data_IF_660757283012
#
_entry.id   IF_660757283012
#
_cell.length_a   1.000
_cell.length_b   1.000
_cell.length_c   1.000
_cell.angle_alpha   90.00
_cell.angle_beta   90.00
_cell.angle_gamma   90.00
#
_symmetry.space_group_name_H-M   'P 1'
#
loop_
_entity.id
_entity.type
_entity.pdbx_description
1 polymer ?
#
# COMPACT_ATOMS: atom_id res chain seq x y z
N UNK A 1 -13.15 -11.72 -26.78
CA UNK A 1 -13.72 -12.47 -25.62
C UNK A 1 -12.91 -11.05 -24.31
N UNK A 2 -13.03 -9.53 -24.04
CA UNK A 2 -12.49 -9.71 -22.67
C UNK A 2 -13.19 -8.72 -21.93
N UNK A 3 -12.73 -9.34 -20.48
CA UNK A 3 -12.64 -9.11 -18.93
C UNK A 3 -13.05 -7.41 -18.75
N UNK A 4 -13.91 -6.88 -18.61
CA UNK A 4 -13.72 -5.73 -18.12
C UNK A 4 -13.90 -6.26 -16.12
N UNK A 5 -13.11 -5.78 -15.40
CA UNK A 5 -12.88 -6.03 -14.30
C UNK A 5 -13.83 -5.19 -13.23
N UNK A 6 -14.92 -5.43 -12.89
CA UNK A 6 -15.65 -5.60 -12.30
C UNK A 6 -16.00 -5.19 -10.33
N UNK A 7 -14.94 -6.27 -9.92
CA UNK A 7 -14.23 -5.93 -8.94
C UNK A 7 -13.05 -6.75 -8.32
N UNK A 8 -11.91 -6.62 -8.21
CA UNK A 8 -11.18 -7.06 -7.63
C UNK A 8 -10.50 -7.17 -6.00
N UNK A 9 -11.17 -8.23 -5.53
CA UNK A 9 -10.64 -8.16 -4.25
C UNK A 9 -9.56 -8.92 -4.06
N UNK A 10 -8.67 -8.65 -4.06
CA UNK A 10 -7.16 -8.87 -3.92
C UNK A 10 -7.23 -8.75 -1.86
N UNK A 11 -5.91 -9.86 -1.66
CA UNK A 11 -5.77 -9.41 -0.38
C UNK A 11 -4.20 -9.95 0.22
N UNK A 12 -3.71 -8.96 -0.05
CA UNK A 12 -1.65 -9.33 0.32
C UNK A 12 -2.14 -8.22 1.62
N UNK A 13 -2.71 -8.80 2.97
CA UNK A 13 -2.00 -7.85 4.07
C UNK A 13 -0.94 -8.96 4.96
N UNK A 14 0.22 -7.86 5.32
CA UNK A 14 1.07 -8.70 6.12
C UNK A 14 0.55 -9.21 7.32
N UNK A 15 -0.48 -8.27 7.92
CA UNK A 15 -1.38 -8.72 9.19
C UNK A 15 -2.20 -10.05 9.07
N UNK A 16 -2.90 -10.15 7.87
CA UNK A 16 -4.24 -11.30 7.39
C UNK A 16 -3.84 -11.87 6.53
N UNK A 17 -3.33 -13.26 6.77
CA UNK A 17 -2.82 -13.81 5.76
C UNK A 17 -3.91 -14.87 5.17
N UNK A 18 -4.62 -14.18 4.33
CA UNK A 18 -6.00 -14.69 3.20
C UNK A 18 -4.77 -14.95 2.08
N UNK A 19 -4.25 -15.73 1.52
CA UNK A 19 -3.56 -15.93 0.11
C UNK A 19 -4.18 -16.73 -0.90
N UNK A 20 -5.54 -15.80 -1.46
CA UNK A 20 -6.09 -15.77 -3.18
C UNK A 20 -6.17 -14.49 -3.14
N UNK A 21 -6.50 -14.45 -4.18
CA UNK A 21 -6.72 -13.42 -5.50
C UNK A 21 -8.74 -13.77 -5.89
N UNK A 22 -9.81 -12.72 -5.18
CA UNK A 22 -10.73 -13.27 -5.76
C UNK A 22 -10.82 -11.94 -6.71
N UNK A 23 -12.05 -12.07 -7.94
CA UNK A 23 -11.86 -11.53 -8.91
C UNK A 23 -13.59 -11.71 -9.97
N UNK A 24 -14.09 -10.84 -9.43
CA UNK A 24 -15.44 -10.92 -10.65
C UNK A 24 -15.19 -9.67 -11.13
N UNK A 25 -15.91 -10.21 -12.71
CA UNK A 25 -15.79 -9.87 -14.08
C UNK A 25 -16.62 -9.88 -15.34
N UNK A 26 -17.20 -8.84 -15.73
CA UNK A 26 -17.98 -8.72 -16.63
C UNK A 26 -17.63 -8.82 -18.41
N UNK A 27 -17.83 -9.53 -18.94
CA UNK A 27 -17.69 -9.39 -19.92
C UNK A 27 -18.33 -9.03 -20.92
N UNK A 28 -17.29 -8.40 -21.74
CA UNK A 28 -17.86 -7.84 -22.86
C UNK A 28 -17.32 -8.46 -24.36
N UNK A 29 -18.58 -8.05 -25.55
CA UNK A 29 -17.82 -8.13 -26.86
C UNK A 29 -18.16 -6.46 -27.49
N UNK A 30 -16.58 -6.65 -28.40
CA UNK A 30 -16.76 -5.98 -29.23
C UNK A 30 -14.98 -4.63 -29.73
N UNK A 31 -14.72 -4.59 -31.04
CA UNK A 31 -13.39 -4.45 -31.15
C UNK A 31 -13.21 -3.27 -30.53
N UNK A 32 -14.01 -1.94 -30.15
CA UNK A 32 -13.83 -0.55 -29.70
C UNK A 32 -13.56 -1.24 -28.00
N UNK A 33 -13.95 -1.85 -27.26
CA UNK A 33 -14.23 -2.55 -26.16
C UNK A 33 -13.02 -3.17 -25.53
N UNK A 34 -12.40 -3.90 -26.73
CA UNK A 34 -11.60 -4.29 -26.26
C UNK A 34 -9.68 -3.44 -27.06
N UNK A 35 -10.13 -2.52 -27.51
CA UNK A 35 -8.91 -1.08 -27.70
C UNK A 35 -9.37 -0.01 -26.38
N UNK A 36 -10.20 0.18 -25.58
CA UNK A 36 -10.29 0.74 -24.47
C UNK A 36 -9.93 -0.41 -23.79
N UNK A 37 -9.46 -1.76 -22.96
CA UNK A 37 -8.90 -2.51 -22.31
C UNK A 37 -7.24 -2.25 -22.22
N UNK A 38 -6.63 -1.86 -23.53
CA UNK A 38 -5.10 -1.50 -23.38
C UNK A 38 -4.89 -0.03 -22.37
N UNK A 39 -6.16 0.73 -22.64
CA UNK A 39 -5.68 1.94 -21.80
C UNK A 39 -6.32 1.71 -20.32
N UNK A 40 -6.63 0.81 -19.78
CA UNK A 40 -6.40 0.64 -18.61
C UNK A 40 -5.31 -0.62 -17.96
N UNK A 41 -4.71 -0.82 -18.65
CA UNK A 41 -3.21 -1.08 -18.21
C UNK A 41 -2.40 -0.58 -18.41
N UNK A 42 -1.36 -0.67 -17.40
CA UNK A 42 -0.09 -0.15 -17.08
C UNK A 42 1.35 -0.40 -16.53
N UNK A 43 2.34 -0.08 -16.76
CA UNK A 43 3.34 -0.17 -16.26
C UNK A 43 3.73 0.33 -15.03
N UNK A 44 4.33 -0.24 -14.27
CA UNK A 44 4.93 0.88 -13.10
C UNK A 44 6.30 0.59 -12.85
N UNK A 45 6.87 1.54 -12.65
CA UNK A 45 8.28 2.03 -12.36
C UNK A 45 8.26 2.11 -10.72
N UNK A 46 9.14 1.45 -9.97
CA UNK A 46 8.72 1.30 -8.44
C UNK A 46 10.28 1.79 -8.08
N UNK A 47 10.82 2.69 -7.25
CA UNK A 47 11.72 3.18 -6.49
C UNK A 47 12.41 2.00 -5.62
N UNK A 48 13.58 1.39 -6.28
CA UNK A 48 14.23 0.82 -4.77
C UNK A 48 14.69 1.16 -3.82
N UNK A 49 14.63 2.12 -3.54
CA UNK A 49 15.19 2.91 -2.07
C UNK A 49 13.75 3.55 -1.99
N UNK A 50 13.24 4.39 -2.15
CA UNK A 50 12.42 4.81 -1.13
C UNK A 50 10.67 4.49 -1.63
N UNK A 51 10.26 3.49 -2.49
CA UNK A 51 9.27 2.59 -2.74
C UNK A 51 8.19 3.69 -3.42
N UNK A 52 8.92 4.60 -4.26
CA UNK A 52 7.66 5.93 -4.59
C UNK A 52 7.46 5.00 -6.40
N UNK A 53 6.24 4.88 -6.18
CA UNK A 53 6.16 4.40 -7.70
C UNK A 53 5.30 5.27 -8.44
N UNK A 54 5.46 4.95 -9.94
CA UNK A 54 4.87 5.81 -11.32
C UNK A 54 3.84 5.11 -12.23
N UNK A 55 3.16 5.52 -13.05
CA UNK A 55 2.29 4.41 -13.69
C UNK A 55 2.38 5.06 -14.64
N UNK A 56 3.00 4.17 -16.10
CA UNK A 56 2.94 4.59 -17.69
C UNK A 56 2.05 3.70 -17.98
N UNK A 57 0.80 4.03 -18.85
CA UNK A 57 0.07 3.24 -19.22
C UNK A 57 0.48 2.80 -20.51
N UNK A 58 0.05 2.23 -20.87
CA UNK A 58 0.11 0.79 -22.25
C UNK A 58 -1.03 1.38 -23.82
N UNK A 59 -2.04 2.02 -23.49
CA UNK A 59 -2.90 2.57 -23.95
C UNK A 59 -3.42 4.36 -23.81
N UNK A 60 -3.31 4.90 -24.52
CA UNK A 60 -3.67 6.54 -24.21
C UNK A 60 -5.17 6.55 -25.14
N UNK A 61 -6.72 7.36 -24.54
CA UNK A 61 -7.72 7.61 -25.34
C UNK A 61 -7.56 9.25 -25.66
N UNK A 62 -7.35 9.60 -26.58
CA UNK A 62 -7.53 10.87 -27.41
C UNK A 62 -8.95 11.47 -27.76
N UNK A 63 -9.94 11.83 -26.77
CA UNK A 63 -10.79 12.64 -27.57
C UNK A 63 -10.85 13.77 -28.54
N UNK A 64 -11.72 13.86 -29.36
CA UNK A 64 -11.58 15.18 -30.59
C UNK A 64 -12.78 15.86 -29.76
N UNK A 65 -11.74 17.13 -29.68
CA UNK A 65 -12.50 18.83 -29.15
C UNK A 65 -13.91 18.67 -29.92
N UNK A 66 -13.83 18.73 -31.27
CA UNK A 66 -15.39 18.74 -31.76
C UNK A 66 -16.19 17.44 -31.73
N UNK A 67 -15.83 16.74 -31.32
CA UNK A 67 -17.02 15.47 -30.98
C UNK A 67 -16.44 14.32 -30.03
N UNK A 68 -16.85 14.37 -28.72
CA UNK A 68 -16.53 13.65 -27.65
C UNK A 68 -16.81 12.52 -27.92
N UNK A 69 -17.69 12.00 -28.89
CA UNK A 69 -18.02 10.24 -29.41
C UNK A 69 -16.58 9.56 -30.14
N UNK A 70 -15.75 10.47 -30.98
CA UNK A 70 -15.02 10.09 -31.78
C UNK A 70 -13.26 9.86 -30.60
N UNK A 71 -13.29 8.49 -30.35
CA UNK A 71 -12.02 8.52 -29.43
C UNK A 71 -10.79 7.51 -29.98
N UNK A 72 -9.85 8.59 -30.52
CA UNK A 72 -8.49 7.77 -30.83
C UNK A 72 -7.78 7.47 -29.78
N UNK A 73 -7.01 6.13 -30.25
CA UNK A 73 -6.38 5.40 -29.63
C UNK A 73 -4.81 5.67 -29.95
N UNK A 74 -4.03 5.90 -28.68
CA UNK A 74 -2.64 6.14 -29.16
C UNK A 74 -1.38 5.16 -27.97
N UNK A 75 -0.60 5.23 -28.15
CA UNK A 75 0.45 4.66 -27.62
C UNK A 75 1.03 6.41 -26.82
N UNK A 76 1.67 6.06 -25.65
CA UNK A 76 1.85 6.64 -24.39
C UNK A 76 3.35 6.83 -25.26
N UNK A 77 4.01 8.42 -24.78
CA UNK A 77 5.06 8.22 -24.93
C UNK A 77 6.05 8.46 -23.88
N UNK A 78 6.82 7.84 -24.18
CA UNK A 78 8.28 7.61 -23.30
C UNK A 78 8.02 7.58 -21.50
N UNK A 79 9.52 7.19 -20.76
CA UNK A 79 8.97 6.62 -19.39
C UNK A 79 8.14 7.87 -18.50
N UNK A 80 7.13 7.86 -17.68
CA UNK A 80 7.23 8.91 -16.73
C UNK A 80 7.95 9.44 -16.17
N UNK A 81 8.89 8.88 -15.98
CA UNK A 81 9.99 9.14 -14.48
C UNK A 81 11.51 9.06 -15.65
N UNK A 82 12.66 10.02 -14.62
CA UNK A 82 13.81 10.05 -15.16
C UNK A 82 14.32 8.56 -14.90
N UNK A 83 16.13 8.67 -15.09
CA UNK A 83 16.39 7.23 -14.60
C UNK A 83 16.68 6.94 -13.59
N UNK A 84 16.69 8.23 -12.40
CA UNK A 84 16.64 8.29 -11.26
C UNK A 84 15.47 8.82 -10.33
N UNK A 85 15.47 8.04 -8.62
CA UNK A 85 14.32 8.64 -8.48
C UNK A 85 14.67 10.41 -7.92
N UNK A 86 13.28 11.06 -8.44
CA UNK A 86 13.55 12.31 -8.10
C UNK A 86 13.58 12.72 -6.40
N UNK A 87 13.05 12.04 -5.53
CA UNK A 87 13.14 11.87 -4.37
C UNK A 87 14.22 11.20 -3.53
N UNK A 88 14.89 10.29 -4.13
CA UNK A 88 15.96 9.62 -3.26
C UNK A 88 16.72 9.28 -4.24
N UNK A 89 17.36 9.14 -5.18
CA UNK A 89 18.02 9.22 -6.30
C UNK A 89 18.33 8.09 -6.92
N UNK A 90 17.45 6.97 -6.44
CA UNK A 90 17.79 5.20 -6.49
C UNK A 90 17.26 4.92 -7.74
N UNK A 91 17.89 4.15 -8.49
CA UNK A 91 16.70 3.46 -9.89
C UNK A 91 15.32 3.11 -9.26
N UNK A 92 14.84 2.68 -10.52
CA UNK A 92 13.69 2.08 -10.59
C UNK A 92 13.23 0.58 -10.97
N UNK A 93 12.84 -0.21 -10.60
CA UNK A 93 12.21 -1.39 -10.97
C UNK A 93 11.16 -1.17 -11.78
N UNK A 94 11.25 -2.07 -12.95
CA UNK A 94 10.16 -1.99 -13.91
C UNK A 94 9.31 -3.19 -13.79
N UNK A 95 7.84 -2.96 -13.42
CA UNK A 95 6.57 -4.37 -12.90
C UNK A 95 5.75 -3.73 -13.93
N UNK A 96 5.05 -5.15 -14.15
CA UNK A 96 3.95 -5.31 -14.94
C UNK A 96 3.96 -6.08 -15.68
N UNK A 97 2.60 -5.82 -16.95
CA UNK A 97 2.07 -5.28 -16.71
C UNK A 97 0.76 -5.29 -15.56
N UNK A 98 0.11 -4.36 -14.93
CA UNK A 98 -0.60 -4.05 -14.16
C UNK A 98 -2.22 -3.58 -14.53
N UNK A 99 -3.23 -3.99 -13.82
CA UNK A 99 -4.97 -3.43 -14.40
C UNK A 99 -4.34 -1.36 -14.11
N UNK A 100 -4.69 -0.40 -14.08
CA UNK A 100 -4.62 0.79 -13.72
C UNK A 100 -5.88 1.16 -13.66
N UNK A 101 -7.35 0.90 -14.39
CA UNK A 101 -8.50 1.64 -14.08
C UNK A 101 -9.21 0.99 -12.97
N UNK A 102 -10.16 1.46 -12.38
CA UNK A 102 -11.21 0.95 -11.70
C UNK A 102 -10.87 -0.42 -11.41
N UNK A 103 -11.17 -0.47 -10.00
CA UNK A 103 -10.59 -2.04 -9.34
C UNK A 103 -12.22 -2.97 -9.02
N UNK A 104 -13.31 -1.51 -8.55
CA UNK A 104 -14.12 -1.98 -7.91
C UNK A 104 -15.68 -1.00 -8.86
N UNK A 105 -16.41 -1.77 -8.61
CA UNK A 105 -17.71 -0.88 -9.31
C UNK A 105 -18.64 -0.63 -8.41
N UNK A 106 -18.72 0.06 -7.32
CA UNK A 106 -19.54 1.28 -6.72
C UNK A 106 -20.97 0.29 -6.59
N UNK A 107 -21.73 0.26 -8.00
CA UNK A 107 -23.37 -0.59 -7.98
C UNK A 107 -23.41 -1.50 -7.79
N UNK A 108 -22.22 -2.03 -8.42
CA UNK A 108 -22.45 -3.93 -7.83
C UNK A 108 -21.88 -4.27 -6.51
N UNK A 109 -21.06 -3.45 -5.51
CA UNK A 109 -20.69 -3.74 -4.43
C UNK A 109 -21.87 -2.45 -3.71
N UNK A 110 -22.59 -1.98 -4.02
CA UNK A 110 -23.71 -1.68 -3.33
C UNK A 110 -24.33 -2.75 -3.29
N UNK A 111 -24.76 -3.25 -4.15
CA UNK A 111 -25.88 -4.18 -4.91
C UNK A 111 -25.27 -5.36 -3.80
N UNK A 112 -24.06 -5.80 -3.83
CA UNK A 112 -24.15 -6.80 -2.99
C UNK A 112 -24.00 -6.72 -1.46
N UNK A 113 -23.72 -5.63 -0.81
CA UNK A 113 -24.24 -5.31 0.44
C UNK A 113 -25.75 -4.97 0.95
N UNK A 114 -26.60 -4.92 -0.29
CA UNK A 114 -28.13 -4.95 0.12
C UNK A 114 -28.42 -6.61 0.25
N UNK A 115 -27.72 -7.13 -0.80
CA UNK A 115 -28.43 -8.71 -0.70
C UNK A 115 -27.76 -9.17 0.34
N UNK A 116 -26.43 -9.24 1.07
CA UNK A 116 -26.16 -10.03 1.83
C UNK A 116 -26.94 -10.38 3.19
N UNK A 117 -27.36 -11.31 3.45
CA UNK A 117 -28.41 -11.75 4.52
C UNK A 117 -27.77 -11.75 5.73
N UNK A 118 -28.04 -11.42 7.25
CA UNK A 118 -27.16 -11.90 8.10
C UNK A 118 -27.30 -12.58 8.79
N UNK A 119 -28.32 -13.63 7.82
CA UNK A 119 -28.04 -15.65 8.13
C UNK A 119 -26.83 -16.10 7.61
N UNK A 120 -26.13 -15.43 6.96
CA UNK A 120 -24.58 -15.75 6.26
C UNK A 120 -23.59 -16.17 7.97
N UNK A 121 -23.32 -16.53 8.14
CA UNK A 121 -21.97 -16.47 9.76
C UNK A 121 -20.83 -15.81 9.14
N UNK A 122 -21.39 -15.36 8.07
CA UNK A 122 -19.67 -14.16 7.44
C UNK A 122 -20.38 -12.85 6.73
N UNK A 123 -21.40 -12.56 7.65
CA UNK A 123 -21.50 -11.47 7.36
C UNK A 123 -21.71 -10.02 7.91
N UNK A 124 -20.67 -9.87 9.16
CA UNK A 124 -20.25 -8.96 9.70
C UNK A 124 -18.97 -8.74 9.06
N UNK A 125 -18.34 -9.55 8.19
CA UNK A 125 -16.85 -9.88 7.52
C UNK A 125 -17.19 -9.36 6.24
N UNK A 126 -18.12 -9.47 5.20
CA UNK A 126 -18.43 -9.27 4.56
C UNK A 126 -18.88 -7.57 4.07
N UNK A 127 -19.99 -7.27 5.32
CA UNK A 127 -20.43 -5.81 5.71
C UNK A 127 -19.00 -5.11 5.60
N UNK A 128 -18.06 -5.55 6.97
CA UNK A 128 -17.05 -4.50 7.03
C UNK A 128 -16.15 -4.51 5.82
N UNK A 129 -15.51 -5.67 4.83
CA UNK A 129 -14.81 -5.47 3.88
C UNK A 129 -15.26 -4.60 2.71
N UNK A 130 -16.44 -5.15 2.24
CA UNK A 130 -17.54 -4.17 1.04
C UNK A 130 -17.73 -2.81 1.24
N UNK A 131 -17.88 -2.45 2.53
CA UNK A 131 -17.91 -0.67 3.50
C UNK A 131 -16.43 -0.65 2.92
N UNK A 132 -15.54 -0.96 3.10
CA UNK A 132 -13.86 -0.38 2.92
C UNK A 132 -13.73 -0.27 1.32
N UNK A 133 -14.21 -1.60 0.68
CA UNK A 133 -14.07 -1.07 -0.81
C UNK A 133 -14.76 0.17 -1.38
N UNK A 134 -16.08 0.32 -0.71
CA UNK A 134 -16.97 1.04 -1.54
C UNK A 134 -16.31 2.77 -0.71
N UNK A 135 -15.69 2.52 0.17
CA UNK A 135 -15.28 3.86 0.56
C UNK A 135 -13.49 4.43 -0.25
N UNK A 136 -13.03 3.53 -1.06
CA UNK A 136 -11.97 3.32 -1.57
C UNK A 136 -11.82 3.78 -2.76
N UNK A 137 -10.94 5.33 -3.18
CA UNK A 137 -10.39 5.58 -4.40
C UNK A 137 -10.03 4.84 -5.66
N UNK A 138 -11.58 4.80 -6.04
CA UNK A 138 -11.48 4.03 -7.77
C UNK A 138 -10.07 4.67 -8.35
N UNK A 139 -10.18 5.31 -8.49
CA UNK A 139 -9.17 6.26 -9.74
C UNK A 139 -7.53 5.91 -9.40
N UNK A 140 -7.15 5.78 -7.95
CA UNK A 140 -5.88 5.38 -7.17
C UNK A 140 -5.75 4.04 -7.29
N UNK A 141 -5.01 3.07 -8.00
CA UNK A 141 -4.72 1.83 -7.99
C UNK A 141 -4.13 1.25 -7.20
N UNK A 142 -3.00 1.67 -6.51
CA UNK A 142 -1.79 1.82 -6.07
C UNK A 142 -1.87 2.47 -4.45
N UNK A 143 -1.27 2.06 -3.56
CA UNK A 143 -1.47 2.56 -2.17
C UNK A 143 0.04 2.90 -1.45
N UNK A 144 0.20 3.87 -0.15
CA UNK A 144 1.14 4.36 0.16
C UNK A 144 0.80 3.30 1.77
N UNK A 145 2.02 2.78 2.05
CA UNK A 145 2.11 2.09 3.83
C UNK A 145 2.79 3.24 4.75
N UNK A 146 2.57 3.47 5.38
CA UNK A 146 2.61 4.26 6.44
C UNK A 146 3.72 3.88 6.86
N UNK A 147 3.81 2.59 7.48
CA UNK A 147 4.95 1.90 8.17
C UNK A 147 6.20 1.42 7.36
N UNK A 148 6.21 1.54 5.54
CA UNK A 148 7.22 1.76 4.78
C UNK A 148 7.83 3.02 4.66
N UNK A 149 6.66 4.45 4.53
CA UNK A 149 7.01 5.74 4.53
C UNK A 149 8.06 5.53 5.68
N UNK A 150 7.02 5.60 6.68
CA UNK A 150 8.12 5.98 8.31
C UNK A 150 9.69 5.45 8.17
N UNK A 151 9.69 3.97 7.80
CA UNK A 151 10.74 3.07 7.81
C UNK A 151 11.63 3.78 6.40
N UNK A 152 11.45 4.19 5.67
CA UNK A 152 12.30 4.75 4.83
C UNK A 152 13.12 6.15 5.31
N UNK A 153 12.74 6.30 6.20
CA UNK A 153 12.86 8.05 6.83
C UNK A 153 13.37 7.64 8.13
N UNK A 154 13.26 6.74 9.00
CA UNK A 154 13.72 6.07 9.92
C UNK A 154 12.79 7.03 11.12
N UNK A 155 11.68 7.27 10.74
CA UNK A 155 10.88 8.33 11.80
C UNK A 155 9.95 7.29 12.94
N UNK A 156 9.10 8.12 13.90
CA UNK A 156 8.41 7.14 14.53
C UNK A 156 7.10 7.39 13.31
N UNK A 157 6.07 6.09 13.51
CA UNK A 157 4.78 6.20 12.16
C UNK A 157 3.89 7.02 12.64
N UNK A 158 3.89 8.16 12.16
CA UNK A 158 2.06 8.81 12.33
C UNK A 158 1.04 8.25 12.54
N UNK A 159 0.36 8.58 13.38
CA UNK A 159 -0.92 8.05 13.38
C UNK A 159 -2.11 8.16 12.31
N UNK A 160 -2.57 7.10 11.86
CA UNK A 160 -3.29 7.59 10.56
C UNK A 160 -4.37 8.36 10.30
N UNK A 161 -4.82 8.82 11.28
CA UNK A 161 -5.97 10.21 11.35
C UNK A 161 -5.18 11.47 11.12
N UNK A 162 -4.11 11.79 11.40
CA UNK A 162 -3.13 12.53 10.99
C UNK A 162 -2.37 12.84 10.00
N UNK A 163 -1.93 11.61 9.39
CA UNK A 163 -1.51 12.17 7.78
C UNK A 163 -2.84 11.88 6.77
N UNK A 164 -4.39 11.36 7.02
CA UNK A 164 -5.60 11.28 6.73
C UNK A 164 -5.09 13.04 6.50
N UNK A 165 -5.42 13.68 7.50
CA UNK A 165 -6.18 14.74 7.54
C UNK A 165 -4.69 16.02 6.66
N UNK A 166 -4.18 15.97 7.39
CA UNK A 166 -2.54 16.63 6.36
C UNK A 166 -2.84 16.22 4.90
N UNK A 167 -3.21 15.28 4.46
CA UNK A 167 -3.33 15.27 2.83
C UNK A 167 -4.90 15.99 2.72
N UNK A 168 -5.86 15.86 3.82
CA UNK A 168 -6.84 16.33 2.97
C UNK A 168 -7.27 18.19 3.20
N UNK A 169 -6.21 18.54 4.65
CA UNK A 169 -6.03 19.82 3.91
C UNK A 169 -5.28 20.38 3.19
N UNK A 170 -4.53 19.39 2.54
CA UNK A 170 -3.88 19.85 1.46
C UNK A 170 -4.21 19.90 0.23
N UNK A 171 -5.94 19.52 0.16
CA UNK A 171 -6.95 19.54 -1.21
C UNK A 171 -6.54 18.39 -1.83
N UNK A 172 -6.09 17.73 -1.27
CA UNK A 172 -6.01 15.88 -1.80
C UNK A 172 -7.11 15.38 -1.49
N UNK A 173 -7.08 14.07 -2.54
CA UNK A 173 -8.45 13.04 -1.82
C UNK A 173 -7.77 11.85 -1.12
N UNK A 174 -8.33 11.33 -0.26
CA UNK A 174 -7.69 10.49 0.93
C UNK A 174 -8.56 8.99 1.26
N UNK A 175 -8.58 7.57 0.65
CA UNK A 175 -9.08 6.52 1.26
C UNK A 175 -8.35 5.87 2.07
N UNK A 176 -8.82 4.99 2.78
CA UNK A 176 -7.79 3.92 3.47
C UNK A 176 -8.00 2.63 2.24
N UNK A 177 -7.44 1.40 2.04
CA UNK A 177 -7.68 0.59 1.74
C UNK A 177 -7.66 -0.63 2.09
N UNK A 178 -8.39 -2.19 1.16
CA UNK A 178 -9.13 -3.39 2.19
C UNK A 178 -7.64 -3.84 1.65
N UNK A 179 -6.97 -3.73 1.20
CA UNK A 179 -5.47 -4.55 0.67
C UNK A 179 -4.51 -4.69 2.75
N UNK A 180 -4.44 -3.08 3.05
CA UNK A 180 -3.72 -3.36 4.31
C UNK A 180 -4.46 -2.00 5.37
N UNK A 181 -4.17 -2.63 6.62
CA UNK A 181 -4.09 -1.89 7.74
C UNK A 181 -3.40 -0.47 7.64
N UNK A 182 -2.52 -0.69 7.69
CA UNK A 182 -1.50 0.66 7.49
C UNK A 182 -1.33 1.47 6.55
N UNK A 183 -2.26 1.34 5.39
CA UNK A 183 -2.43 1.32 4.06
C UNK A 183 -3.42 2.74 3.82
N UNK A 184 -2.46 4.10 2.84
CA UNK A 184 -3.94 4.81 2.85
C UNK A 184 -3.44 5.06 0.82
N UNK A 185 -4.66 4.97 0.24
CA UNK A 185 -4.43 5.66 -0.95
C UNK A 185 -5.04 7.14 -1.39
N UNK A 186 -3.86 7.75 -2.22
CA UNK A 186 -4.62 9.44 -2.26
C UNK A 186 -4.21 9.58 -3.88
N UNK A 187 -5.18 10.60 -4.51
CA UNK A 187 -4.61 11.63 -5.70
C UNK A 187 -3.08 12.51 -5.84
N UNK A 188 -2.98 12.53 -4.08
CA UNK A 188 -1.73 13.49 -3.54
C UNK A 188 -0.27 12.47 -4.76
N UNK A 189 0.41 13.82 -5.26
CA UNK A 189 1.45 13.02 -6.41
C UNK A 189 2.64 12.75 -5.01
N UNK A 190 4.01 12.27 -5.48
CA UNK A 190 4.91 11.68 -4.55
C UNK A 190 5.55 12.49 -3.87
N UNK A 191 6.20 13.45 -4.10
CA UNK A 191 5.99 15.05 -3.71
C UNK A 191 5.72 15.05 -2.70
N UNK A 192 4.16 15.59 -2.54
CA UNK A 192 3.45 16.24 -1.41
C UNK A 192 3.59 15.12 -0.22
N UNK A 193 3.11 13.75 -0.56
CA UNK A 193 3.33 12.58 0.46
C UNK A 193 4.96 12.74 1.26
N UNK A 194 5.82 12.67 0.32
CA UNK A 194 7.32 13.28 1.34
C UNK A 194 7.33 14.39 1.71
N UNK A 195 6.66 15.44 1.28
CA UNK A 195 6.87 17.03 2.16
C UNK A 195 5.77 16.62 3.74
N UNK A 196 4.53 16.17 3.65
CA UNK A 196 3.98 15.52 4.30
C UNK A 196 5.27 14.96 5.64
N UNK A 197 5.25 13.89 5.25
CA UNK A 197 6.53 13.08 6.00
C UNK A 197 7.64 14.06 6.47
N UNK A 198 8.25 14.96 5.77
CA UNK A 198 9.39 15.96 6.35
C UNK A 198 8.64 16.73 7.17
N UNK A 199 7.17 17.30 7.21
CA UNK A 199 6.56 17.76 8.27
C UNK A 199 6.29 17.40 9.57
N UNK A 200 6.39 16.11 9.21
CA UNK A 200 6.30 14.95 10.40
C UNK A 200 7.55 14.85 11.02
N UNK A 201 8.38 14.86 10.76
CA UNK A 201 10.03 14.50 10.37
C UNK A 201 10.55 15.78 11.52
N UNK A 202 10.14 16.98 11.39
CA UNK A 202 10.10 18.13 11.72
C UNK A 202 9.88 18.25 13.40
N UNK A 203 8.36 17.61 13.28
CA UNK A 203 7.94 17.50 14.95
C UNK A 203 8.28 16.59 15.84
N UNK A 204 8.87 15.39 15.01
CA UNK A 204 9.10 14.19 15.43
C UNK A 204 10.91 13.82 14.92
N UNK A 205 11.74 14.67 15.66
CA UNK A 205 13.09 14.76 14.62
C UNK A 205 13.63 13.02 15.37
N UNK A 206 14.85 12.46 14.14
CA UNK A 206 15.74 11.39 14.32
C UNK A 206 16.40 11.59 14.46
N UNK A 207 17.22 10.66 15.37
CA UNK A 207 18.48 11.00 16.13
C UNK A 207 19.56 11.19 14.94
N UNK A 208 20.75 11.94 14.66
CA UNK A 208 21.06 12.67 14.12
C UNK A 208 21.94 10.81 13.19
N UNK A 209 22.48 10.34 13.98
CA UNK A 209 23.73 9.36 14.25
C UNK A 209 22.54 7.98 12.98
N UNK A 210 21.35 8.14 12.66
CA UNK A 210 20.98 7.43 12.03
C UNK A 210 20.85 8.25 10.01
N UNK A 211 21.27 9.38 10.40
CA UNK A 211 21.34 10.04 9.12
C UNK A 211 22.94 9.75 8.77
N UNK A 212 22.78 8.98 7.47
CA UNK A 212 23.83 8.24 6.95
C UNK A 212 23.85 9.16 5.21
N UNK A 213 24.63 9.61 4.66
CA UNK A 213 25.17 10.16 3.67
C UNK A 213 25.01 9.16 1.95
N UNK A 214 24.26 9.61 1.72
CA UNK A 214 23.82 8.55 -0.05
C UNK A 214 22.39 7.83 0.28
N UNK A 215 22.05 7.46 1.67
CA UNK A 215 20.88 6.93 1.73
C UNK A 215 19.18 7.53 1.51
N UNK A 216 18.57 6.65 0.78
CA UNK A 216 17.16 7.19 0.85
C UNK A 216 16.58 7.94 1.82
N UNK A 217 16.94 8.27 3.27
CA UNK A 217 16.30 8.55 4.17
C UNK A 217 17.34 10.03 3.93
N UNK A 218 18.36 10.17 3.82
CA UNK A 218 19.51 11.60 3.81
C UNK A 218 19.02 12.39 2.43
N UNK A 219 18.76 11.44 1.44
CA UNK A 219 18.40 12.40 0.32
C UNK A 219 16.93 13.05 0.34
N UNK A 220 15.84 12.13 1.17
CA UNK A 220 14.62 12.78 1.19
C UNK A 220 14.80 13.72 1.75
N UNK A 221 15.13 13.89 3.07
CA UNK A 221 15.27 14.95 4.13
C UNK A 221 15.99 16.03 4.22
N UNK A 222 17.21 15.89 3.15
CA UNK A 222 17.90 17.05 2.71
C UNK A 222 17.29 18.18 1.83
N UNK A 223 15.96 17.75 1.11
CA UNK A 223 15.33 18.59 -0.02
C UNK A 223 14.24 19.64 1.14
N UNK A 224 14.57 20.93 0.64
CA UNK A 224 13.45 22.16 1.16
C UNK A 224 11.90 21.50 0.75
N UNK A 225 11.21 21.98 2.04
CA UNK A 225 9.67 21.88 2.01
C UNK A 225 9.36 22.73 1.33
N UNK A 226 8.41 22.35 -0.14
CA UNK A 226 7.24 23.42 -0.84
C UNK A 226 6.70 24.23 0.00
N UNK A 227 5.43 23.60 0.83
CA UNK A 227 5.00 23.97 1.46
C UNK A 227 4.86 23.44 2.59
N UNK A 228 3.89 24.15 4.03
CA UNK A 228 3.58 23.72 5.21
C UNK A 228 2.60 22.89 5.16
N UNK A 229 2.35 21.66 5.70
CA UNK A 229 1.26 20.61 5.48
C UNK A 229 0.87 20.87 7.50
N UNK A 230 -0.46 20.94 7.52
CA UNK A 230 -1.32 20.98 8.74
C UNK A 230 -1.80 19.77 9.00
N UNK A 231 -1.44 19.25 10.23
CA UNK A 231 -2.08 17.64 10.65
C UNK A 231 -3.10 18.63 11.61
N UNK A 232 -3.76 19.20 11.55
CA UNK A 232 -5.18 19.77 12.60
C UNK A 232 -5.98 18.61 12.04
N UNK A 233 -7.19 18.25 12.94
CA UNK A 233 -8.01 17.00 12.55
C UNK A 233 -8.82 17.43 11.70
N UNK A 234 -9.13 16.99 10.42
CA UNK A 234 -10.20 16.91 9.15
C UNK A 234 -11.65 16.25 9.45
N UNK A 235 -12.93 16.97 9.47
CA UNK A 235 -13.54 16.59 9.80
C UNK A 235 -13.95 14.62 8.72
N UNK A 236 -13.09 15.15 7.58
CA UNK A 236 -13.56 13.98 6.52
C UNK A 236 -12.72 12.61 7.05
N UNK A 237 -11.33 12.76 7.88
CA UNK A 237 -10.12 12.02 8.04
C UNK A 237 -10.83 10.79 8.81
N UNK A 238 -11.93 10.82 9.45
CA UNK A 238 -12.66 9.30 9.98
C UNK A 238 -13.85 8.89 8.87
N UNK A 239 -13.73 7.58 8.48
CA UNK A 239 -14.91 6.94 7.84
C UNK A 239 -15.72 6.67 8.43
N UNK A 240 -16.78 6.86 7.64
CA UNK A 240 -18.14 6.17 8.31
C UNK A 240 -18.46 4.55 8.65
N UNK A 241 -17.22 4.13 7.63
CA UNK A 241 -17.62 2.24 8.16
C UNK A 241 -16.74 2.28 9.67
N UNK A 242 -15.71 3.30 9.56
CA UNK A 242 -14.94 3.25 11.45
C UNK A 242 -15.63 3.75 12.33
N UNK A 243 -16.58 5.04 11.96
CA UNK A 243 -17.54 5.64 12.83
C UNK A 243 -18.27 4.63 13.33
N UNK A 244 -19.10 3.84 12.69
CA UNK A 244 -20.20 3.15 12.49
C UNK A 244 -19.32 1.44 13.68
N UNK A 245 -18.20 1.22 13.47
CA UNK A 245 -17.40 0.05 13.93
C UNK A 245 -17.24 -1.17 13.07
N UNK A 246 -17.81 -1.13 11.95
CA UNK A 246 -17.22 -2.20 11.31
C UNK A 246 -16.39 -2.87 11.17
N UNK A 247 -16.47 -4.50 10.94
CA UNK A 247 -15.04 -5.19 10.85
C UNK A 247 -14.58 -5.32 9.91
N UNK A 248 -13.28 -4.08 9.78
CA UNK A 248 -12.73 -3.75 8.62
C UNK A 248 -11.63 -4.36 8.08
N UNK A 249 -11.08 -5.09 9.55
CA UNK A 249 -10.11 -6.00 9.11
C UNK A 249 -10.20 -7.13 10.23
N UNK A 250 -10.01 -8.55 10.11
CA UNK A 250 -10.67 -9.92 10.56
C UNK A 250 -9.16 -10.03 11.35
N UNK A 251 -8.98 -10.27 13.23
CA UNK A 251 -8.19 -11.34 13.78
C UNK A 251 -7.66 -12.24 12.98
N UNK A 252 -6.21 -12.48 13.05
CA UNK A 252 -5.88 -13.99 13.05
C UNK A 252 -6.89 -15.09 14.33
N UNK A 253 -6.90 -15.69 13.67
CA UNK A 253 -7.81 -16.72 14.53
C UNK A 253 -7.03 -17.60 15.86
N UNK A 254 -5.56 -17.56 15.31
CA UNK A 254 -4.80 -18.18 16.37
C UNK A 254 -3.24 -17.64 16.19
N UNK A 255 -2.37 -17.46 17.40
CA UNK A 255 -1.38 -16.69 17.53
C UNK A 255 -0.36 -17.89 16.01
N UNK A 256 0.59 -17.31 15.22
CA UNK A 256 1.54 -17.69 14.45
C UNK A 256 0.39 -18.26 13.21
N UNK A 257 -0.90 -18.18 13.03
CA UNK A 257 -1.65 -17.89 12.04
C UNK A 257 -1.12 -17.57 10.79
N UNK A 258 -1.36 -18.88 10.13
CA UNK A 258 -0.63 -18.22 8.57
C UNK A 258 -0.11 -19.60 7.63
N UNK A 259 0.79 -19.48 6.07
CA UNK A 259 1.54 -20.25 5.75
C UNK A 259 2.64 -20.97 6.38
N UNK A 260 2.45 -22.22 6.97
CA UNK A 260 4.06 -22.51 7.73
C UNK A 260 5.62 -22.09 7.09
N UNK A 261 6.26 -22.34 7.77
CA UNK A 261 7.42 -22.38 7.08
C UNK A 261 7.51 -23.28 5.56
N UNK A 262 7.94 -22.55 4.58
CA UNK A 262 8.52 -23.65 3.41
C UNK A 262 8.72 -24.81 3.46
N UNK A 263 7.96 -25.61 2.91
CA UNK A 263 8.22 -27.31 2.89
C UNK A 263 9.83 -27.42 2.47
N UNK A 264 10.41 -27.81 3.50
CA UNK A 264 11.93 -28.29 3.25
C UNK A 264 11.58 -29.59 2.75
N UNK A 265 11.63 -29.87 1.33
CA UNK A 265 11.94 -31.16 0.87
C UNK A 265 12.91 -32.00 1.50
N UNK A 266 13.19 -32.05 2.92
CA UNK A 266 14.65 -33.51 2.84
C UNK A 266 14.16 -34.46 3.85
N UNK A 267 14.42 -35.62 2.92
CA UNK A 267 14.33 -37.37 3.18
C UNK A 267 15.29 -37.35 4.49
N UNK A 268 15.22 -38.04 5.65
CA UNK A 268 16.44 -38.45 6.51
C UNK A 268 15.13 -38.47 8.06
N UNK A 269 15.23 -39.34 8.77
CA UNK A 269 14.59 -39.63 9.89
C UNK A 269 15.06 -39.00 11.26
N UNK A 270 16.48 -38.35 10.90
CA UNK A 270 16.56 -37.61 12.57
C UNK A 270 17.14 -36.52 11.74
N UNK A 271 16.00 -35.50 13.05
CA UNK A 271 16.51 -34.05 13.13
C UNK A 271 15.80 -33.45 14.56
N UNK A 272 16.16 -32.69 15.22
CA UNK A 272 15.30 -32.09 16.05
C UNK A 272 15.11 -31.16 15.72
N UNK A 273 13.76 -30.85 16.22
CA UNK A 273 12.65 -28.84 15.33
C UNK A 273 13.70 -28.19 15.51
N UNK A 274 13.94 -27.36 14.87
CA UNK A 274 14.48 -25.47 14.51
C UNK A 274 14.26 -25.03 15.45
N UNK A 275 13.36 -24.98 15.77
CA UNK A 275 13.07 -24.24 17.15
C UNK A 275 13.60 -24.56 18.99
N UNK A 276 14.43 -25.63 18.87
CA UNK A 276 15.20 -26.44 19.64
C UNK A 276 16.48 -25.83 19.64
N UNK A 277 16.89 -25.63 18.13
CA UNK A 277 18.36 -25.59 17.90
C UNK A 277 18.31 -24.23 17.91
N UNK A 278 17.45 -23.33 17.89
CA UNK A 278 17.55 -21.96 17.73
C UNK A 278 17.19 -21.24 19.55
N UNK A 279 16.61 -21.74 20.46
CA UNK A 279 16.66 -21.10 21.90
C UNK A 279 17.60 -20.84 22.44
N UNK A 280 17.65 -19.75 23.09
CA UNK A 280 19.18 -19.07 23.61
C UNK A 280 20.24 -18.68 23.08
N UNK A 281 20.26 -18.92 21.57
CA UNK A 281 20.90 -18.06 20.22
C UNK A 281 21.80 -16.50 20.85
N UNK A 282 20.23 -16.06 21.44
CA UNK A 282 20.84 -14.31 21.76
C UNK A 282 20.87 -14.07 23.09
N UNK A 283 20.82 -14.86 23.96
CA UNK A 283 21.30 -14.28 25.39
C UNK A 283 22.76 -13.93 24.94
N UNK A 284 22.44 -12.22 25.67
CA UNK A 284 24.01 -11.94 25.40
C UNK A 284 24.98 -12.43 26.75
N UNK A 285 26.46 -12.88 26.24
CA UNK A 285 26.97 -12.86 27.20
C UNK A 285 27.61 -12.22 27.89
N UNK A 286 26.91 -12.03 29.07
CA UNK A 286 27.52 -11.14 30.40
C UNK A 286 28.99 -11.52 30.46
N UNK A 287 29.87 -10.56 29.74
CA UNK A 287 31.52 -10.51 30.19
C UNK A 287 32.01 -11.00 31.39
N UNK A 288 32.86 -12.00 31.41
CA UNK A 288 33.87 -12.89 32.23
C UNK A 288 35.08 -11.66 32.50
N UNK A 289 35.58 -10.88 33.56
CA UNK A 289 36.44 -10.30 34.22
C UNK A 289 36.45 -9.07 35.01
N UNK A 290 36.61 -9.56 36.24
CA UNK A 290 37.69 -9.35 36.63
C UNK A 290 37.71 -10.37 38.19
N UNK A 291 38.36 -11.38 38.76
CA UNK A 291 39.22 -11.87 39.58
C UNK A 291 39.73 -11.10 40.79
N UNK A 292 39.77 -11.90 41.93
CA UNK A 292 40.35 -11.81 42.88
C UNK A 292 40.74 -9.84 44.15
N UNK A 293 40.39 -10.18 45.00
CA UNK A 293 41.07 -9.33 46.36
C UNK A 293 40.40 -9.63 47.41
N UNK A 294 41.37 -9.97 48.03
CA UNK A 294 41.34 -9.56 49.86
C UNK A 294 40.38 -10.96 50.60
N UNK A 295 40.78 -12.02 51.12
CA UNK A 295 40.79 -12.55 52.53
C UNK A 295 41.35 -11.55 53.49
N UNK A 296 40.69 -11.36 54.41
CA UNK A 296 40.63 -11.18 56.06
C UNK A 296 39.73 -10.44 56.93
#
# INVERSE_FOLDING_TARGET
>A
MLIDMDDILCRFSHYQLIFYIRVFVQVFSGAQKCKHTTSKLSQVYHCTGCGTFALHPLGVLKTNEKNSKLVKFGIPTGPPVSHRCEHCGHPHHIGGPIWSGPLHSPDFVQEVLDTASEKLCTFKRIQGVLSVIKEELLDVPLYYALEKLSGTIHVETPPMMSIRSAILNAGYKVSFTHMNRTSIKTDAPANVIWDIMRCWEKEHPIAKKRLIENTPAYNILAKQLEKDYSFAAHPAANPESKKLGFLRFQANPLPHWGPGTRATAMVGENKIKKSKRNQGKRKREASQESSDANQD
#
